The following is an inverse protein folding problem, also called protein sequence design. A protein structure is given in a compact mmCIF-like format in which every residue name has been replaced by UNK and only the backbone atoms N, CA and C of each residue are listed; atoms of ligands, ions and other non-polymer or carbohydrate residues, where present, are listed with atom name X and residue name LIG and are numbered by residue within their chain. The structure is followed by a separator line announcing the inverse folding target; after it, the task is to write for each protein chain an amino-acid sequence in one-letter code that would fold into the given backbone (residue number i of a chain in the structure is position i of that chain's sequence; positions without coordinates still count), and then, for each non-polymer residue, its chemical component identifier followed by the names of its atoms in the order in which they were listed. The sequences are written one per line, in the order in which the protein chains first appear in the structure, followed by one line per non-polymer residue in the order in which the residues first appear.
data_IF_201498741124
#
_entry.id   IF_201498741124
#
_cell.length_a   1.000
_cell.length_b   1.000
_cell.length_c   1.000
_cell.angle_alpha   90.00
_cell.angle_beta   90.00
_cell.angle_gamma   90.00
#
_symmetry.space_group_name_H-M   'P 1'
#
loop_
_entity.id
_entity.type
_entity.pdbx_description
1 polymer ?
#
# COMPACT_ATOMS: atom_id res chain seq x y z
N UNK A 1 -14.24 4.57 -8.15
CA UNK A 1 -14.29 3.80 -9.19
C UNK A 1 -15.46 4.48 -9.51
N UNK A 2 -15.72 5.26 -11.14
CA UNK A 2 -16.95 5.87 -11.40
C UNK A 2 -17.91 5.03 -12.50
N UNK A 3 -18.73 4.26 -12.20
CA UNK A 3 -19.83 3.98 -13.22
C UNK A 3 -20.65 4.77 -13.18
N UNK A 4 -20.40 5.62 -14.27
CA UNK A 4 -21.39 6.97 -14.84
C UNK A 4 -22.18 6.34 -15.81
N UNK A 5 -23.69 6.19 -16.22
CA UNK A 5 -24.59 6.07 -17.22
C UNK A 5 -25.60 5.15 -17.49
N UNK A 6 -26.72 5.96 -16.92
CA UNK A 6 -28.02 4.97 -16.65
C UNK A 6 -28.67 5.54 -18.20
N UNK A 7 -29.65 4.07 -18.38
CA UNK A 7 -30.68 3.84 -18.55
C UNK A 7 -30.88 3.17 -20.05
N UNK A 8 -31.57 2.12 -20.29
CA UNK A 8 -32.01 1.18 -21.26
C UNK A 8 -32.62 0.01 -21.11
N UNK A 9 -34.09 0.50 -21.33
CA UNK A 9 -35.13 -0.78 -21.10
C UNK A 9 -34.46 -1.19 -22.35
N UNK A 10 -34.78 -2.86 -22.04
CA UNK A 10 -34.81 -3.38 -23.60
C UNK A 10 -34.34 -5.17 -23.09
N UNK A 11 -35.66 -5.80 -22.30
CA UNK A 11 -35.86 -7.57 -21.96
C UNK A 11 -35.21 -7.84 -23.02
N UNK A 12 -34.58 -9.31 -22.80
CA UNK A 12 -33.64 -10.40 -23.66
C UNK A 12 -33.41 -11.17 -22.81
N UNK A 13 -33.74 -12.11 -22.22
CA UNK A 13 -33.03 -13.37 -21.34
C UNK A 13 -31.18 -13.40 -20.69
N UNK A 14 -30.89 -14.17 -19.79
CA UNK A 14 -29.66 -13.52 -19.69
C UNK A 14 -28.72 -14.69 -19.90
N UNK A 15 -28.16 -14.77 -21.30
CA UNK A 15 -26.90 -15.61 -21.47
C UNK A 15 -26.08 -14.38 -21.18
N UNK A 16 -25.28 -15.05 -20.36
CA UNK A 16 -23.65 -14.40 -19.80
C UNK A 16 -23.38 -13.90 -21.32
N UNK A 17 -22.91 -12.98 -21.32
CA UNK A 17 -22.40 -11.85 -22.31
C UNK A 17 -20.41 -11.58 -21.22
N UNK A 18 -19.52 -12.37 -21.56
CA UNK A 18 -18.30 -11.81 -21.00
C UNK A 18 -18.28 -10.30 -21.68
N UNK A 19 -17.97 -9.52 -20.42
CA UNK A 19 -18.09 -8.00 -20.63
C UNK A 19 -18.96 -7.08 -20.95
N UNK A 20 -19.94 -7.61 -19.81
CA UNK A 20 -21.14 -6.83 -19.54
C UNK A 20 -21.25 -6.78 -18.34
N UNK A 21 -21.68 -5.04 -17.79
CA UNK A 21 -22.34 -4.94 -16.53
C UNK A 21 -24.06 -6.31 -16.52
N UNK A 22 -23.90 -6.89 -15.24
CA UNK A 22 -24.95 -7.40 -14.64
C UNK A 22 -26.24 -6.36 -14.17
N UNK A 23 -26.69 -6.41 -14.69
CA UNK A 23 -28.22 -5.54 -13.83
C UNK A 23 -29.23 -6.84 -12.99
N UNK A 24 -29.02 -7.25 -11.56
CA UNK A 24 -29.92 -7.85 -11.31
C UNK A 24 -29.89 -8.42 -9.74
N UNK A 25 -31.02 -8.08 -9.04
CA UNK A 25 -30.81 -8.46 -7.52
C UNK A 25 -30.70 -10.19 -7.10
N UNK A 26 -30.53 -10.69 -8.02
CA UNK A 26 -30.65 -12.57 -8.23
C UNK A 26 -28.93 -12.61 -7.87
N UNK A 27 -28.60 -13.56 -7.08
CA UNK A 27 -27.22 -14.36 -6.90
C UNK A 27 -26.60 -14.45 -8.34
N UNK A 28 -25.24 -14.36 -8.33
CA UNK A 28 -24.96 -15.00 -9.87
C UNK A 28 -24.70 -16.25 -9.99
N UNK A 29 -24.67 -16.87 -10.95
CA UNK A 29 -24.55 -18.28 -11.10
C UNK A 29 -23.50 -18.86 -10.47
N UNK A 30 -22.30 -18.13 -10.58
CA UNK A 30 -21.35 -19.33 -9.67
C UNK A 30 -21.26 -19.07 -8.19
N UNK A 31 -22.46 -18.02 -7.50
CA UNK A 31 -22.60 -18.09 -6.40
C UNK A 31 -23.73 -19.43 -5.78
N UNK A 32 -24.71 -19.72 -6.76
CA UNK A 32 -25.88 -20.60 -6.71
C UNK A 32 -24.96 -21.83 -6.71
N UNK A 33 -24.06 -21.79 -7.67
CA UNK A 33 -23.40 -23.24 -8.06
C UNK A 33 -22.42 -23.47 -6.56
N UNK A 34 -21.68 -22.97 -6.06
CA UNK A 34 -20.92 -22.64 -5.16
C UNK A 34 -21.51 -22.97 -3.48
N UNK A 35 -22.89 -22.44 -3.23
CA UNK A 35 -23.83 -22.85 -2.25
C UNK A 35 -24.56 -23.98 -2.63
N UNK A 36 -24.86 -24.05 -4.00
CA UNK A 36 -25.39 -25.26 -4.07
C UNK A 36 -24.97 -26.32 -3.85
N UNK A 37 -23.33 -26.59 -4.19
CA UNK A 37 -22.50 -27.70 -4.22
C UNK A 37 -22.32 -27.71 -2.46
N UNK A 38 -22.26 -26.83 -1.86
CA UNK A 38 -21.86 -27.05 -0.03
C UNK A 38 -23.38 -26.99 0.49
N UNK A 39 -24.79 -27.38 0.04
CA UNK A 39 -25.61 -27.36 0.96
C UNK A 39 -25.21 -28.63 1.38
N UNK A 40 -24.68 -29.75 0.77
CA UNK A 40 -24.86 -31.30 1.01
C UNK A 40 -24.16 -30.92 2.57
N UNK A 41 -22.47 -30.80 2.76
CA UNK A 41 -21.76 -30.75 3.64
C UNK A 41 -22.36 -29.74 4.88
N UNK A 42 -23.39 -29.19 5.04
CA UNK A 42 -24.03 -28.05 5.68
C UNK A 42 -24.91 -29.14 6.66
N UNK A 43 -25.70 -29.79 5.35
CA UNK A 43 -26.81 -30.87 5.92
C UNK A 43 -26.18 -31.91 6.83
N UNK A 44 -25.28 -32.44 6.38
CA UNK A 44 -24.65 -33.30 6.91
C UNK A 44 -24.20 -32.93 8.27
N UNK A 45 -23.27 -31.71 8.70
CA UNK A 45 -23.30 -30.91 9.68
C UNK A 45 -24.43 -30.77 10.78
N UNK A 46 -25.62 -30.16 10.12
CA UNK A 46 -26.88 -30.26 10.78
C UNK A 46 -27.12 -31.25 11.78
N UNK A 47 -26.86 -32.83 10.60
CA UNK A 47 -28.16 -33.61 11.41
C UNK A 47 -26.48 -34.19 12.16
N UNK A 48 -25.24 -33.80 12.31
CA UNK A 48 -24.53 -34.62 13.40
C UNK A 48 -24.64 -34.22 14.40
N UNK A 49 -25.26 -32.63 14.09
CA UNK A 49 -25.56 -31.80 15.79
C UNK A 49 -26.96 -32.21 16.12
N UNK A 50 -27.59 -33.03 15.53
CA UNK A 50 -29.54 -33.48 15.76
C UNK A 50 -30.47 -32.46 15.10
N UNK A 51 -30.06 -31.75 14.44
CA UNK A 51 -31.02 -30.78 14.04
C UNK A 51 -31.26 -31.86 12.59
N UNK A 52 -32.41 -32.06 13.14
CA UNK A 52 -32.98 -32.51 11.69
C UNK A 52 -33.60 -31.20 10.49
N UNK A 53 -33.26 -31.00 9.24
CA UNK A 53 -33.86 -29.93 8.38
C UNK A 53 -34.49 -30.78 6.62
N UNK A 54 -35.18 -30.35 6.20
CA UNK A 54 -35.08 -30.13 4.87
C UNK A 54 -34.38 -29.62 4.19
N UNK A 55 -33.89 -29.69 2.74
CA UNK A 55 -32.69 -28.88 2.25
C UNK A 55 -33.62 -27.81 2.30
N UNK A 56 -34.84 -27.75 1.28
CA UNK A 56 -36.20 -26.02 1.46
C UNK A 56 -35.76 -25.48 2.42
N UNK A 57 -35.64 -25.90 3.78
CA UNK A 57 -35.94 -24.96 5.36
C UNK A 57 -34.25 -25.10 5.49
N UNK A 58 -33.45 -25.65 4.94
CA UNK A 58 -31.93 -25.45 5.83
C UNK A 58 -31.65 -23.95 6.23
N UNK A 59 -31.51 -23.78 7.34
CA UNK A 59 -30.37 -22.32 7.40
C UNK A 59 -29.41 -22.20 6.85
N UNK A 60 -29.52 -20.82 6.56
CA UNK A 60 -28.22 -20.02 5.93
C UNK A 60 -27.50 -19.12 7.41
N UNK A 61 -26.67 -20.03 7.60
CA UNK A 61 -25.31 -19.51 8.55
C UNK A 61 -24.59 -18.84 7.95
N UNK A 62 -24.19 -18.01 7.97
CA UNK A 62 -22.98 -16.60 8.00
C UNK A 62 -22.32 -16.21 9.17
N UNK A 63 -20.69 -16.38 9.25
CA UNK A 63 -19.79 -15.86 10.02
C UNK A 63 -19.26 -14.30 9.30
N UNK A 64 -19.44 -13.59 10.46
CA UNK A 64 -18.84 -12.00 10.30
C UNK A 64 -17.48 -11.46 10.86
N UNK A 65 -16.52 -11.09 9.95
CA UNK A 65 -15.70 -11.28 10.02
C UNK A 65 -15.35 -9.24 10.40
N UNK A 66 -14.95 -8.79 12.06
CA UNK A 66 -14.69 -7.17 11.65
C UNK A 66 -13.66 -7.13 11.23
N UNK A 67 -13.22 -5.34 11.31
CA UNK A 67 -12.51 -5.00 10.65
C UNK A 67 -11.34 -5.12 11.89
N UNK A 68 -10.21 -4.52 12.06
CA UNK A 68 -9.30 -4.41 12.95
C UNK A 68 -7.99 -4.79 12.45
N UNK A 69 -7.12 -4.26 11.47
CA UNK A 69 -5.92 -5.13 10.97
C UNK A 69 -5.45 -6.82 11.64
N UNK A 70 -4.20 -6.80 11.63
CA UNK A 70 -3.89 -7.59 12.30
C UNK A 70 -4.53 -8.51 13.36
N UNK A 71 -4.81 -7.76 14.59
CA UNK A 71 -6.22 -8.08 15.85
C UNK A 71 -7.11 -9.08 14.82
N UNK A 72 -7.54 -8.05 13.69
CA UNK A 72 -8.93 -8.76 13.57
C UNK A 72 -8.88 -10.33 12.92
N UNK A 73 -7.74 -10.09 11.46
CA UNK A 73 -7.10 -11.40 11.08
C UNK A 73 -6.63 -12.45 11.99
N UNK A 74 -6.18 -12.47 13.23
CA UNK A 74 -5.43 -13.72 14.02
C UNK A 74 -6.92 -13.86 14.81
N UNK A 75 -7.58 -13.04 15.01
CA UNK A 75 -8.85 -13.54 15.61
C UNK A 75 -9.88 -14.11 15.31
N UNK A 76 -10.16 -13.68 13.94
CA UNK A 76 -10.77 -14.84 12.92
C UNK A 76 -10.16 -16.46 12.67
N UNK A 77 -8.55 -16.23 12.57
CA UNK A 77 -8.32 -17.37 12.17
C UNK A 77 -8.53 -18.48 13.86
N UNK A 78 -8.19 -18.08 14.37
CA UNK A 78 -8.57 -18.30 15.62
C UNK A 78 -10.01 -19.35 15.89
N UNK A 79 -11.29 -18.39 15.67
CA UNK A 79 -12.52 -18.35 15.41
C UNK A 79 -12.66 -19.73 14.65
N UNK A 80 -12.05 -19.75 13.83
CA UNK A 80 -12.50 -20.42 12.77
C UNK A 80 -11.83 -21.52 13.00
N UNK A 81 -10.95 -21.84 13.33
CA UNK A 81 -10.10 -23.25 13.85
C UNK A 81 -11.21 -23.82 15.33
N UNK A 82 -11.65 -22.91 16.19
CA UNK A 82 -12.69 -23.11 16.80
C UNK A 82 -13.78 -23.76 16.53
N UNK A 83 -14.36 -23.02 15.94
CA UNK A 83 -15.75 -23.64 14.73
C UNK A 83 -15.66 -25.21 13.97
N UNK A 84 -14.28 -25.25 13.56
CA UNK A 84 -14.01 -26.39 13.24
C UNK A 84 -13.42 -27.36 14.40
N UNK A 85 -13.37 -27.14 15.50
CA UNK A 85 -13.07 -28.45 16.65
C UNK A 85 -13.95 -28.55 17.34
N UNK A 86 -15.19 -27.61 17.22
CA UNK A 86 -16.90 -27.51 18.02
C UNK A 86 -17.66 -28.43 17.25
N UNK A 87 -17.17 -28.40 15.75
CA UNK A 87 -17.99 -29.13 14.49
C UNK A 87 -19.23 -28.23 14.11
N UNK A 88 -18.85 -27.01 13.96
CA UNK A 88 -20.06 -25.78 13.80
C UNK A 88 -19.27 -25.46 12.19
N UNK A 89 -18.33 -25.09 12.30
CA UNK A 89 -17.53 -24.73 10.65
C UNK A 89 -18.26 -25.14 9.72
N UNK A 90 -18.69 -26.42 9.39
CA UNK A 90 -19.44 -27.28 8.27
C UNK A 90 -20.21 -27.00 8.00
N UNK A 91 -21.11 -26.20 9.34
CA UNK A 91 -22.78 -25.49 9.02
C UNK A 91 -22.77 -24.34 8.56
N UNK A 92 -21.65 -23.39 8.11
CA UNK A 92 -21.67 -22.02 7.59
C UNK A 92 -21.43 -22.09 6.01
N UNK A 93 -22.48 -21.51 5.85
CA UNK A 93 -23.01 -21.23 4.30
C UNK A 93 -21.98 -20.04 3.41
N UNK A 94 -21.76 -18.90 4.37
CA UNK A 94 -20.83 -18.14 3.99
C UNK A 94 -20.22 -17.45 5.10
N UNK A 95 -18.97 -16.91 4.72
CA UNK A 95 -17.87 -16.44 5.39
C UNK A 95 -17.51 -14.74 4.78
N UNK A 96 -17.87 -13.74 5.37
CA UNK A 96 -17.91 -12.67 5.49
C UNK A 96 -17.51 -11.60 6.34
N UNK A 97 -16.62 -10.87 5.99
CA UNK A 97 -15.09 -9.94 6.14
C UNK A 97 -15.60 -8.14 6.03
N UNK A 98 -14.43 -7.52 6.73
CA UNK A 98 -14.14 -6.55 6.13
C UNK A 98 -12.87 -5.73 7.02
N UNK A 99 -12.05 -5.00 6.45
CA UNK A 99 -10.51 -4.61 6.79
C UNK A 99 -10.21 -6.03 7.50
N UNK A 100 -8.92 -5.93 8.40
CA UNK A 100 -8.08 -7.14 8.72
C UNK A 100 -8.71 -8.32 8.86
N UNK A 101 -10.56 -8.74 8.68
CA UNK A 101 -10.87 -9.86 8.87
C UNK A 101 -10.41 -10.52 7.08
N UNK A 102 -10.68 -9.47 6.13
CA UNK A 102 -10.27 -10.19 4.32
C UNK A 102 -8.56 -10.48 4.78
N UNK A 103 -7.77 -10.02 5.17
CA UNK A 103 -6.96 -10.52 5.16
C UNK A 103 -6.09 -12.13 5.43
N UNK A 104 -6.86 -12.61 6.67
CA UNK A 104 -7.64 -14.22 6.95
C UNK A 104 -8.41 -14.71 5.60
N UNK A 105 -9.46 -14.32 5.50
CA UNK A 105 -9.51 -14.55 4.46
C UNK A 105 -9.29 -15.02 2.79
N UNK A 106 -8.61 -14.33 2.77
CA UNK A 106 -7.69 -14.16 1.62
C UNK A 106 -6.40 -14.85 1.31
N UNK A 107 -6.20 -15.15 2.81
CA UNK A 107 -4.98 -16.16 2.71
C UNK A 107 -5.61 -17.48 3.28
N UNK A 108 -6.30 -17.89 3.62
CA UNK A 108 -7.88 -19.04 3.63
C UNK A 108 -7.91 -19.54 2.09
N UNK A 109 -8.27 -18.88 1.56
CA UNK A 109 -8.95 -18.92 -0.07
C UNK A 109 -7.60 -19.40 -1.21
N UNK A 110 -6.87 -19.14 -0.74
CA UNK A 110 -5.72 -19.42 -1.40
C UNK A 110 -5.45 -21.42 -1.76
N UNK A 111 -5.83 -21.67 -0.67
CA UNK A 111 -5.82 -23.40 -0.54
C UNK A 111 -7.46 -23.48 -0.37
N UNK A 112 -7.54 -24.71 -1.76
CA UNK A 112 -8.49 -24.99 -2.37
C UNK A 112 -9.42 -25.01 -0.97
N UNK A 113 -9.05 -26.61 -0.32
CA UNK A 113 -9.64 -27.60 1.02
C UNK A 113 -9.45 -26.93 2.55
N UNK A 114 -9.14 -25.43 2.47
CA UNK A 114 -8.94 -24.83 3.70
C UNK A 114 -9.37 -24.96 4.60
N UNK A 115 -11.29 -25.07 4.91
CA UNK A 115 -11.43 -26.27 6.10
C UNK A 115 -11.54 -27.35 6.91
N UNK A 116 -10.75 -28.30 5.91
CA UNK A 116 -9.78 -29.25 6.08
C UNK A 116 -8.32 -29.32 6.69
N UNK A 117 -7.99 -27.80 6.31
CA UNK A 117 -6.51 -27.45 6.66
C UNK A 117 -6.71 -26.88 8.07
N UNK A 118 -7.75 -26.07 8.59
CA UNK A 118 -7.75 -24.60 9.38
C UNK A 118 -6.32 -25.06 10.45
N UNK A 119 -6.67 -26.06 10.83
CA UNK A 119 -5.00 -25.92 12.13
C UNK A 119 -3.81 -25.64 11.26
N UNK A 120 -3.42 -26.14 10.33
CA UNK A 120 -2.33 -26.22 9.83
C UNK A 120 -2.19 -25.00 8.95
N UNK A 121 -2.71 -24.23 8.88
CA UNK A 121 -3.19 -22.92 8.51
C UNK A 121 -2.88 -22.04 9.33
N UNK A 122 -3.57 -22.40 10.64
CA UNK A 122 -3.14 -21.36 11.60
C UNK A 122 -1.54 -21.24 11.97
N UNK A 123 -0.97 -22.99 11.77
CA UNK A 123 0.45 -23.07 12.05
C UNK A 123 1.18 -21.98 11.24
N UNK A 124 0.89 -22.14 9.80
CA UNK A 124 1.43 -21.74 8.80
C UNK A 124 1.32 -19.77 8.84
N UNK A 125 0.12 -19.51 9.51
CA UNK A 125 0.18 -17.96 9.49
C UNK A 125 0.32 -17.51 10.97
N UNK A 126 1.08 -18.17 12.13
CA UNK A 126 1.44 -17.58 12.53
C UNK A 126 3.18 -17.42 12.47
N UNK A 127 3.89 -18.53 11.72
CA UNK A 127 5.30 -18.56 11.32
C UNK A 127 5.15 -17.18 10.22
N UNK A 128 4.43 -17.38 9.13
CA UNK A 128 4.75 -16.20 8.38
C UNK A 128 4.73 -14.87 9.33
N UNK A 129 3.55 -14.62 10.55
CA UNK A 129 3.51 -13.33 10.74
C UNK A 129 5.20 -13.41 11.67
N UNK A 130 5.20 -14.55 12.44
CA UNK A 130 6.59 -14.32 13.15
C UNK A 130 7.57 -14.35 12.40
N UNK A 131 7.90 -14.02 11.00
CA UNK A 131 9.20 -14.05 10.43
C UNK A 131 9.81 -12.66 10.35
N UNK A 132 11.16 -12.61 9.84
CA UNK A 132 11.53 -11.18 10.18
C UNK A 132 11.49 -9.86 9.64
N UNK A 133 11.52 -9.08 9.74
CA UNK A 133 10.54 -7.79 8.75
C UNK A 133 11.12 -7.93 7.57
N UNK A 134 10.07 -7.53 6.72
CA UNK A 134 10.45 -7.19 4.82
C UNK A 134 11.70 -6.43 4.85
N UNK A 135 12.50 -6.52 3.87
CA UNK A 135 13.40 -6.00 3.12
C UNK A 135 12.68 -4.65 2.48
N UNK A 136 13.63 -3.68 3.36
CA UNK A 136 12.53 -2.57 2.70
C UNK A 136 13.00 -2.29 1.07
N UNK A 137 13.91 -2.97 0.67
CA UNK A 137 14.24 -2.58 -0.56
C UNK A 137 13.46 -3.51 -1.56
N UNK A 138 12.53 -4.54 -1.06
CA UNK A 138 11.78 -5.08 -1.62
C UNK A 138 10.23 -4.24 -1.37
N UNK A 139 9.93 -3.77 -0.91
CA UNK A 139 8.96 -2.45 -0.41
C UNK A 139 9.08 -1.85 -1.31
N UNK A 140 10.17 -0.91 -1.36
CA UNK A 140 10.30 -0.25 -2.39
C UNK A 140 10.21 -0.89 -3.89
N UNK A 141 10.74 -1.85 -4.29
CA UNK A 141 10.87 -2.58 -5.67
C UNK A 141 9.28 -2.67 -6.08
N UNK A 142 8.23 -3.25 -4.76
CA UNK A 142 7.14 -3.66 -5.09
C UNK A 142 6.14 -2.28 -5.23
N UNK A 143 6.39 -1.10 -4.85
CA UNK A 143 6.13 0.11 -5.22
C UNK A 143 6.43 0.89 -6.00
N UNK A 144 7.68 0.78 -6.90
CA UNK A 144 8.26 0.85 -7.91
C UNK A 144 6.92 0.49 -9.31
N UNK A 145 7.63 -1.06 -9.33
CA UNK A 145 6.30 -1.46 -9.85
C UNK A 145 4.82 -1.50 -10.27
N UNK A 146 3.86 -1.25 -9.07
CA UNK A 146 2.76 -0.88 -9.12
C UNK A 146 2.39 0.72 -9.80
N UNK A 147 3.59 1.24 -9.35
CA UNK A 147 3.46 3.05 -9.72
C UNK A 147 3.96 2.97 -11.57
N UNK A 148 4.33 1.76 -12.11
CA UNK A 148 4.39 1.60 -13.60
C UNK A 148 2.71 1.09 -14.22
N UNK A 149 1.68 0.68 -13.21
CA UNK A 149 0.54 0.37 -13.55
C UNK A 149 -0.50 1.53 -13.88
N UNK A 150 -1.24 1.31 -15.16
CA UNK A 150 -1.76 2.50 -15.15
C UNK A 150 -2.69 3.24 -14.24
N UNK A 151 -3.54 2.24 -13.54
CA UNK A 151 -4.52 2.02 -12.37
C UNK A 151 -3.84 2.38 -11.03
N UNK A 152 -2.50 2.73 -10.82
CA UNK A 152 -1.95 3.27 -9.74
C UNK A 152 -3.02 3.84 -8.91
N UNK A 153 -2.79 4.11 -7.60
CA UNK A 153 -3.48 4.90 -6.70
C UNK A 153 -2.55 4.74 -5.66
N UNK A 154 -3.03 5.63 -4.16
CA UNK A 154 -2.35 5.33 -2.97
C UNK A 154 -2.53 3.84 -2.02
N UNK A 155 -3.58 3.30 -2.43
CA UNK A 155 -3.98 2.00 -1.82
C UNK A 155 -2.57 1.31 -2.49
N UNK A 156 -2.08 1.24 -3.12
CA UNK A 156 -1.26 0.66 -4.29
C UNK A 156 0.57 0.57 -2.60
N UNK A 157 0.70 2.17 -2.69
CA UNK A 157 2.18 2.14 -1.79
C UNK A 157 1.04 1.91 -0.21
N UNK A 158 -0.06 1.97 0.44
CA UNK A 158 -0.40 1.57 1.32
C UNK A 158 -0.57 -0.02 1.21
N UNK A 159 -1.10 -0.76 0.40
CA UNK A 159 -0.37 -2.16 0.05
C UNK A 159 1.10 -2.77 0.09
N UNK A 160 1.79 -1.97 -0.63
CA UNK A 160 3.35 -2.20 -0.32
C UNK A 160 3.97 -1.72 0.85
N UNK A 161 3.63 -0.62 1.53
CA UNK A 161 4.46 -0.21 2.44
C UNK A 161 4.12 -0.84 4.17
N UNK A 162 3.04 -0.89 4.14
CA UNK A 162 1.79 -1.28 5.37
C UNK A 162 1.74 -2.86 5.07
N UNK A 163 0.68 -3.09 3.92
CA UNK A 163 -0.06 -4.57 4.26
C UNK A 163 1.22 -5.00 4.04
N UNK A 164 1.81 -5.77 2.94
CA UNK A 164 2.91 -6.30 3.06
C UNK A 164 3.67 -6.36 3.80
N UNK A 165 4.35 -5.42 4.52
CA UNK A 165 5.51 -5.53 6.09
C UNK A 165 4.20 -5.99 6.98
N UNK A 166 3.13 -5.86 6.98
CA UNK A 166 2.55 -6.11 8.25
C UNK A 166 2.13 -7.93 7.95
N UNK A 167 1.74 -8.41 6.57
CA UNK A 167 1.71 -9.79 6.57
C UNK A 167 2.43 -10.79 6.32
N UNK A 168 3.59 -10.42 6.20
CA UNK A 168 5.13 -10.70 5.61
C UNK A 168 4.92 -11.38 4.52
N UNK A 169 3.95 -11.09 3.83
CA UNK A 169 3.62 -11.92 2.15
C UNK A 169 2.86 -10.42 1.78
N UNK A 170 3.53 -10.65 0.53
CA UNK A 170 3.14 -9.97 -0.92
C UNK A 170 2.17 -10.63 -2.08
N UNK A 171 1.03 -10.72 -1.67
CA UNK A 171 0.14 -12.23 -2.48
C UNK A 171 -0.28 -11.33 -3.73
N UNK A 172 0.35 -11.95 -4.83
CA UNK A 172 0.24 -11.82 -6.27
C UNK A 172 -0.81 -12.88 -7.07
N UNK A 173 -1.50 -13.64 -6.18
CA UNK A 173 -2.81 -14.35 -7.02
C UNK A 173 -3.79 -13.27 -7.10
N UNK A 174 -4.46 -14.19 -7.98
CA UNK A 174 -6.01 -13.15 -8.09
C UNK A 174 -7.23 -13.63 -7.46
N UNK A 175 -8.35 -12.44 -7.00
CA UNK A 175 -9.86 -12.75 -6.51
C UNK A 175 -10.52 -14.09 -7.48
N UNK A 176 -10.61 -13.82 -8.42
CA UNK A 176 -10.88 -14.49 -9.28
C UNK A 176 -10.03 -15.86 -9.66
N UNK A 177 -9.10 -16.20 -9.08
CA UNK A 177 -8.20 -17.46 -9.12
C UNK A 177 -8.52 -18.75 -7.79
N UNK A 178 -9.31 -17.84 -7.02
CA UNK A 178 -10.40 -18.30 -5.29
C UNK A 178 -11.37 -18.99 -6.05
N UNK A 179 -11.63 -18.77 -7.16
CA UNK A 179 -13.30 -19.60 -7.29
C UNK A 179 -12.95 -21.20 -7.17
N UNK A 180 -11.98 -21.94 -7.80
CA UNK A 180 -11.80 -23.41 -6.84
C UNK A 180 -11.74 -23.68 -5.66
N UNK A 181 -11.94 -22.96 -4.83
CA UNK A 181 -11.68 -23.00 -3.52
C UNK A 181 -13.15 -22.58 -3.01
N UNK A 182 -13.64 -22.24 -3.72
CA UNK A 182 -14.98 -21.49 -3.79
C UNK A 182 -16.01 -22.47 -4.07
N UNK A 183 -16.13 -23.07 -5.52
CA UNK A 183 -17.29 -24.06 -5.96
C UNK A 183 -17.14 -25.30 -5.90
N UNK A 184 -16.37 -25.91 -5.20
CA UNK A 184 -16.00 -27.42 -4.42
C UNK A 184 -16.93 -27.61 -3.49
N UNK A 185 -17.50 -26.76 -3.06
CA UNK A 185 -18.76 -27.15 -1.62
C UNK A 185 -18.03 -27.22 -0.55
N UNK A 186 -16.58 -27.67 -0.33
CA UNK A 186 -15.79 -27.67 1.01
C UNK A 186 -15.82 -26.63 1.94
N UNK A 187 -15.46 -25.23 1.17
CA UNK A 187 -15.48 -24.20 2.34
C UNK A 187 -16.50 -23.26 2.13
N UNK A 188 -16.70 -22.21 2.51
CA UNK A 188 -18.18 -21.32 2.91
C UNK A 188 -17.63 -20.27 1.64
N UNK A 189 -19.02 -19.88 1.20
CA UNK A 189 -18.83 -18.87 -0.18
C UNK A 189 -17.92 -17.60 0.56
N UNK A 190 -17.21 -17.01 0.06
CA UNK A 190 -16.39 -15.76 0.53
C UNK A 190 -17.22 -14.64 -0.11
N UNK A 191 -17.54 -13.67 0.86
CA UNK A 191 -18.30 -12.24 0.54
C UNK A 191 -16.71 -11.28 1.61
N UNK A 192 -16.17 -9.74 0.76
CA UNK A 192 -14.81 -9.00 0.97
C UNK A 192 -15.93 -7.85 0.60
N UNK A 193 -16.05 -7.00 1.73
CA UNK A 193 -16.49 -5.56 1.66
C UNK A 193 -15.73 -4.42 1.30
N UNK A 194 -16.13 -3.53 1.23
CA UNK A 194 -15.55 -2.23 0.97
C UNK A 194 -16.69 -1.05 1.01
N UNK A 195 -15.96 0.45 1.58
CA UNK A 195 -17.32 1.54 1.05
C UNK A 195 -16.65 2.32 0.18
N UNK A 196 -17.38 2.12 -1.20
CA UNK A 196 -17.29 3.64 -1.83
C UNK A 196 -17.48 5.00 -1.35
N UNK A 197 -16.38 5.62 -1.08
CA UNK A 197 -17.00 7.13 -0.58
C UNK A 197 -17.62 7.82 -1.58
N UNK A 198 -18.46 8.65 -1.67
CA UNK A 198 -18.90 9.47 -2.49
C UNK A 198 -18.31 11.00 -2.55
N UNK A 199 -16.81 11.76 -2.71
CA UNK A 199 -16.96 12.84 -2.43
C UNK A 199 -17.68 13.83 -3.04
N UNK A 200 -19.27 13.45 -3.66
CA UNK A 200 -19.72 14.55 -4.45
C UNK A 200 -21.37 15.06 -3.54
N UNK A 201 -21.14 13.07 -2.96
CA UNK A 201 -22.72 13.44 -1.92
C UNK A 201 -22.41 13.88 -0.50
N UNK A 202 -23.10 15.01 -0.03
CA UNK A 202 -22.96 14.87 0.95
C UNK A 202 -23.58 14.16 1.85
N UNK A 203 -23.60 12.70 1.68
CA UNK A 203 -24.55 11.73 2.50
C UNK A 203 -22.93 11.01 3.22
N UNK A 204 -23.45 11.10 4.56
CA UNK A 204 -22.80 10.56 5.63
C UNK A 204 -22.40 9.14 5.79
N UNK A 205 -23.19 7.88 4.86
CA UNK A 205 -23.22 7.34 4.92
C UNK A 205 -22.93 7.05 2.90
N UNK A 206 -21.75 6.12 3.23
CA UNK A 206 -20.87 5.65 1.55
C UNK A 206 -21.35 4.53 1.16
N UNK A 207 -21.37 4.02 -0.26
CA UNK A 207 -22.06 2.76 -0.82
C UNK A 207 -21.15 1.39 -1.01
N UNK A 208 -21.70 0.56 -0.09
CA UNK A 208 -21.26 -1.02 0.08
C UNK A 208 -21.38 -1.53 -1.51
N UNK A 209 -19.55 -1.91 -1.19
CA UNK A 209 -19.16 -2.69 -2.43
C UNK A 209 -18.86 -3.94 -2.27
N UNK A 210 -19.39 -4.74 -2.95
CA UNK A 210 -18.85 -6.51 -2.38
C UNK A 210 -18.32 -6.72 -3.48
N UNK A 211 -16.94 -8.04 -3.07
CA UNK A 211 -16.59 -8.45 -3.85
C UNK A 211 -16.26 -9.83 -3.33
N UNK A 212 -16.63 -11.33 -4.68
CA UNK A 212 -16.55 -12.18 -4.49
C UNK A 212 -15.59 -12.69 -5.64
N UNK A 213 -15.12 -14.49 -5.63
CA UNK A 213 -14.18 -14.34 -6.44
C UNK A 213 -15.49 -14.52 -8.31
N UNK A 214 -16.90 -14.27 -8.01
CA UNK A 214 -17.01 -14.55 -9.27
C UNK A 214 -17.42 -13.04 -10.01
N UNK A 215 -17.92 -12.31 -8.89
CA UNK A 215 -18.42 -11.27 -9.50
C UNK A 215 -18.26 -10.19 -8.20
N UNK A 216 -17.93 -8.94 -8.33
CA UNK A 216 -17.93 -7.41 -7.84
C UNK A 216 -18.57 -6.51 -8.55
N UNK A 217 -19.05 -5.81 -6.96
CA UNK A 217 -20.25 -4.74 -7.40
C UNK A 217 -21.02 -4.25 -6.33
N UNK A 218 -22.16 -3.22 -6.99
CA UNK A 218 -22.58 -2.62 -5.88
C UNK A 218 -24.11 -3.85 -5.63
N UNK A 219 -24.21 -4.31 -4.46
CA UNK A 219 -25.84 -4.88 -4.13
C UNK A 219 -26.82 -4.33 -3.94
N UNK A 220 -26.67 -2.94 -3.43
CA UNK A 220 -28.06 -2.31 -3.68
C UNK A 220 -28.37 -1.51 -4.65
N UNK A 221 -27.46 -1.69 -5.83
CA UNK A 221 -27.83 -1.06 -7.12
C UNK A 221 -28.63 -2.72 -7.94
N UNK A 222 -28.37 -3.92 -7.39
CA UNK A 222 -27.95 -4.64 -8.15
C UNK A 222 -27.11 -5.32 -9.58
N UNK A 223 -25.63 -4.04 -9.47
CA UNK A 223 -25.06 -3.83 -10.35
C UNK A 223 -23.73 -4.39 -10.22
N UNK A 224 -23.25 -5.29 -10.72
CA UNK A 224 -21.92 -6.40 -10.78
C UNK A 224 -21.15 -6.48 -11.93
N UNK A 225 -20.07 -6.69 -12.18
CA UNK A 225 -19.30 -6.58 -12.78
C UNK A 225 -18.67 -8.25 -12.71
N UNK A 226 -18.06 -9.13 -14.06
CA UNK A 226 -16.89 -10.08 -13.22
C UNK A 226 -15.63 -9.32 -12.79
N UNK A 227 -15.67 -10.20 -11.60
CA UNK A 227 -14.06 -9.88 -10.60
C UNK A 227 -12.87 -10.13 -11.70
N UNK A 228 -12.65 -10.39 -12.63
CA UNK A 228 -11.72 -10.49 -13.53
C UNK A 228 -11.79 -9.20 -14.10
N UNK A 229 -13.02 -8.72 -14.37
CA UNK A 229 -12.63 -6.93 -15.32
C UNK A 229 -12.87 -5.92 -14.37
N UNK A 230 -12.80 -6.02 -12.94
CA UNK A 230 -12.87 -5.36 -11.87
C UNK A 230 -11.72 -4.43 -12.30
N UNK A 231 -11.99 -3.09 -12.08
CA UNK A 231 -10.71 -1.79 -12.67
C UNK A 231 -10.67 -1.48 -14.18
N UNK A 232 -11.41 -2.72 -15.31
CA UNK A 232 -11.54 -2.29 -16.64
C UNK A 232 -12.76 -1.22 -17.46
N UNK A 233 -12.19 -0.31 -18.07
CA UNK A 233 -13.31 0.63 -18.59
C UNK A 233 -14.64 -0.36 -18.60
N UNK A 234 -15.81 0.56 -18.61
CA UNK A 234 -16.87 0.51 -18.88
C UNK A 234 -17.58 1.66 -19.92
N UNK A 235 -18.35 1.35 -20.40
CA UNK A 235 -19.66 2.37 -21.06
C UNK A 235 -20.85 1.96 -21.35
N UNK A 236 -21.73 2.03 -20.66
CA UNK A 236 -23.21 1.89 -21.13
C UNK A 236 -23.67 0.54 -20.59
N UNK A 237 -22.45 0.06 -19.61
CA UNK A 237 -22.87 -1.55 -19.05
C UNK A 237 -21.78 -2.10 -19.85
N UNK A 238 -21.17 -1.58 -21.32
CA UNK A 238 -20.12 -2.90 -21.97
C UNK A 238 -19.16 -2.38 -21.57
N UNK A 239 -18.15 -3.34 -21.67
CA UNK A 239 -16.29 -3.51 -21.41
C UNK A 239 -15.80 -2.79 -22.72
N UNK A 240 -15.49 -1.58 -22.51
CA UNK A 240 -14.75 -1.00 -23.76
C UNK A 240 -13.31 -1.21 -23.88
N UNK A 241 -12.24 -1.63 -22.87
CA UNK A 241 -10.91 -1.37 -22.21
C UNK A 241 -10.76 -2.81 -21.34
N UNK A 242 -10.75 -3.84 -21.65
CA UNK A 242 -10.09 -4.81 -20.65
C UNK A 242 -9.01 -4.47 -20.02
N UNK A 243 -8.65 -4.44 -18.84
CA UNK A 243 -7.26 -4.16 -18.02
C UNK A 243 -7.02 -5.25 -16.82
N UNK A 244 -5.73 -5.53 -16.37
CA UNK A 244 -5.00 -6.79 -15.75
C UNK A 244 -5.96 -6.53 -14.26
N UNK A 245 -6.88 -7.75 -13.82
CA UNK A 245 -7.16 -7.65 -12.48
C UNK A 245 -5.67 -7.64 -11.72
N UNK A 246 -6.65 -6.64 -10.94
CA UNK A 246 -5.46 -6.29 -9.67
C UNK A 246 -5.25 -6.94 -8.28
N UNK A 247 -3.80 -7.68 -7.54
CA UNK A 247 -4.19 -8.74 -6.94
C UNK A 247 -4.33 -8.83 -5.66
N UNK A 248 -4.36 -9.83 -5.00
CA UNK A 248 -5.12 -9.79 -3.56
C UNK A 248 -4.33 -8.84 -2.96
N UNK A 249 -2.80 -8.66 -2.68
CA UNK A 249 -1.93 -7.64 -1.90
C UNK A 249 -2.79 -6.36 -1.70
N UNK A 250 -3.13 -5.87 -3.30
CA UNK A 250 -3.73 -4.78 -3.72
C UNK A 250 -5.02 -4.87 -3.03
N UNK A 251 -5.94 -5.71 -2.89
CA UNK A 251 -7.06 -6.12 -2.46
C UNK A 251 -7.48 -6.00 -0.81
N UNK A 252 -6.04 -6.47 -0.21
CA UNK A 252 -6.01 -6.47 1.36
C UNK A 252 -5.78 -4.75 1.30
N UNK A 253 -4.93 -3.78 0.60
CA UNK A 253 -4.81 -2.70 0.49
C UNK A 253 -6.00 -2.16 0.48
N UNK A 254 -6.99 -2.11 -0.20
CA UNK A 254 -8.61 -1.54 -0.54
C UNK A 254 -9.12 -1.74 0.62
N UNK A 255 -9.39 -3.09 1.13
CA UNK A 255 -10.34 -3.26 2.17
C UNK A 255 -9.70 -3.09 3.60
N UNK A 256 -8.45 -2.87 3.36
CA UNK A 256 -7.70 -2.12 4.57
C UNK A 256 -7.28 -1.15 4.55
N UNK A 257 -7.75 0.21 3.85
CA UNK A 257 -7.59 1.58 3.52
C UNK A 257 -7.92 2.66 4.98
N UNK A 258 -8.75 1.98 5.88
CA UNK A 258 -9.24 2.77 6.66
C UNK A 258 -8.16 3.86 7.67
N UNK A 259 -6.90 2.97 7.20
CA UNK A 259 -6.00 4.03 7.79
C UNK A 259 -4.56 4.46 6.44
N UNK A 260 -5.36 4.12 5.56
CA UNK A 260 -4.47 3.98 4.31
C UNK A 260 -4.31 5.85 3.61
N UNK A 261 -4.34 6.91 4.90
CA UNK A 261 -4.01 7.86 4.20
C UNK A 261 -3.06 8.21 3.33
N UNK A 262 -2.38 9.59 3.05
CA UNK A 262 -1.30 9.76 2.53
C UNK A 262 -0.16 10.41 3.71
N UNK A 263 -0.90 11.18 4.93
CA UNK A 263 -0.53 11.12 5.72
C UNK A 263 0.39 10.29 6.75
N UNK A 264 -0.50 8.94 7.03
CA UNK A 264 -0.08 7.60 7.39
C UNK A 264 0.98 7.01 6.39
N UNK A 265 0.45 6.85 5.49
CA UNK A 265 2.00 6.18 4.33
C UNK A 265 3.16 6.90 4.53
N UNK A 266 3.08 8.32 4.94
CA UNK A 266 4.07 8.69 4.94
C UNK A 266 5.46 9.09 6.32
N UNK A 267 4.31 8.79 7.30
CA UNK A 267 4.51 9.02 8.90
C UNK A 267 5.16 7.29 8.96
N UNK A 268 4.62 6.23 8.15
CA UNK A 268 5.11 5.18 8.12
C UNK A 268 6.54 5.16 7.40
N UNK A 269 6.66 5.66 6.48
CA UNK A 269 7.75 5.50 5.16
C UNK A 269 8.95 6.42 6.53
N UNK A 270 8.28 7.22 7.27
CA UNK A 270 9.87 7.98 7.99
C UNK A 270 10.16 6.97 9.07
N UNK A 271 9.14 6.13 9.24
CA UNK A 271 9.28 5.24 10.73
C UNK A 271 10.56 4.27 10.42
N UNK A 272 9.71 3.58 9.03
CA UNK A 272 10.59 2.23 8.53
C UNK A 272 12.27 3.20 8.55
N UNK A 273 12.29 4.43 7.68
CA UNK A 273 13.97 4.82 7.32
C UNK A 273 14.14 5.26 8.57
N UNK A 274 13.76 5.47 9.58
CA UNK A 274 14.49 5.89 11.24
C UNK A 274 14.91 4.17 11.90
N UNK A 275 14.67 3.18 11.35
CA UNK A 275 14.30 1.69 11.98
C UNK A 275 15.89 1.52 10.96
N UNK A 276 16.10 2.05 9.95
CA UNK A 276 17.02 1.38 9.15
C UNK A 276 18.69 2.60 9.32
N UNK A 277 18.28 3.92 9.90
CA UNK A 277 19.12 4.79 10.30
C UNK A 277 18.96 4.85 11.79
N UNK A 278 19.46 3.98 12.79
CA UNK A 278 19.07 4.15 13.91
C UNK A 278 20.15 5.36 15.24
N UNK A 279 20.64 6.29 14.08
CA UNK A 279 21.50 7.33 14.68
C UNK A 279 20.65 8.51 14.59
N UNK A 280 19.87 8.55 13.47
CA UNK A 280 18.96 9.58 13.45
C UNK A 280 17.56 9.20 14.29
N UNK A 281 17.15 8.19 14.69
CA UNK A 281 16.26 8.30 15.00
C UNK A 281 16.21 8.62 16.63
N UNK A 282 17.52 8.74 17.17
CA UNK A 282 17.97 8.85 18.23
C UNK A 282 18.09 10.72 18.94
N UNK A 283 18.36 11.27 17.81
CA UNK A 283 18.24 12.55 17.56
C UNK A 283 16.98 13.45 17.06
N UNK A 284 16.20 12.78 16.32
CA UNK A 284 14.65 12.74 15.90
C UNK A 284 13.95 13.02 17.51
N UNK A 285 14.21 12.27 18.09
CA UNK A 285 13.13 11.75 19.78
C UNK A 285 13.66 12.80 20.57
N UNK A 286 14.92 13.46 20.48
CA UNK A 286 15.35 14.23 21.83
C UNK A 286 15.26 15.66 20.98
N UNK A 287 14.48 15.98 19.88
CA UNK A 287 14.13 17.45 19.05
C UNK A 287 12.68 17.80 19.85
N UNK A 288 11.82 15.98 19.75
CA UNK A 288 10.61 16.02 19.96
C UNK A 288 10.57 16.41 21.75
N UNK A 289 10.55 15.87 22.33
CA UNK A 289 10.60 16.18 23.73
C UNK A 289 11.00 17.62 24.24
N UNK A 290 11.84 18.38 23.04
CA UNK A 290 11.90 19.70 23.88
C UNK A 290 11.27 20.96 23.22
N UNK A 291 9.93 20.26 23.22
CA UNK A 291 8.59 21.18 22.50
C UNK A 291 8.38 21.85 21.36
N UNK A 292 9.23 21.42 20.41
CA UNK A 292 9.26 21.77 19.23
C UNK A 292 7.69 21.64 18.16
N UNK A 293 6.88 22.43 17.87
CA UNK A 293 6.01 22.24 16.49
C UNK A 293 6.79 21.51 15.28
N UNK A 294 5.88 20.20 15.16
CA UNK A 294 6.27 19.53 13.69
C UNK A 294 6.69 20.76 12.48
N UNK A 295 7.22 21.50 12.11
CA UNK A 295 7.33 21.88 11.13
C UNK A 295 8.90 21.37 10.32
N UNK A 296 9.25 21.68 9.23
CA UNK A 296 10.04 21.44 8.71
C UNK A 296 11.93 22.08 8.96
N UNK A 297 11.48 22.99 10.18
CA UNK A 297 12.77 23.16 10.94
C UNK A 297 13.25 21.95 11.87
N UNK A 298 11.90 20.86 12.01
CA UNK A 298 12.61 19.51 13.00
C UNK A 298 13.48 18.91 11.99
N UNK A 299 13.08 18.42 11.08
CA UNK A 299 13.82 17.95 10.28
C UNK A 299 15.18 18.22 10.10
N UNK A 300 15.48 19.88 9.37
CA UNK A 300 16.51 20.62 9.85
C UNK A 300 17.44 20.58 10.91
N UNK A 301 16.94 20.59 12.13
CA UNK A 301 17.61 20.31 13.75
C UNK A 301 18.03 19.17 13.37
N UNK A 302 17.38 18.02 12.89
CA UNK A 302 17.86 16.55 12.87
C UNK A 302 19.06 16.31 12.07
N UNK A 303 19.10 16.98 10.82
CA UNK A 303 20.11 16.31 10.00
C UNK A 303 21.44 17.67 10.75
N UNK A 304 20.95 18.95 10.76
CA UNK A 304 22.26 19.68 11.64
C UNK A 304 22.95 19.16 13.08
N UNK A 305 22.60 17.86 13.09
CA UNK A 305 22.57 17.26 14.75
C UNK A 305 23.25 15.49 14.78
N UNK A 306 22.95 14.88 13.28
CA UNK A 306 23.16 14.11 12.97
C UNK A 306 25.22 14.30 12.77
N UNK A 307 25.28 15.38 13.01
CA UNK A 307 26.62 16.21 13.15
C UNK A 307 27.15 16.54 14.38
N UNK A 308 26.68 15.11 15.13
CA UNK A 308 27.15 15.63 16.47
C UNK A 308 28.58 15.45 16.92
N UNK A 309 29.20 16.04 17.80
CA UNK A 309 30.29 17.12 18.34
C UNK A 309 31.74 15.76 18.22
N UNK A 310 31.84 14.88 18.12
CA UNK A 310 32.69 13.96 17.97
C UNK A 310 33.23 13.10 16.96
N UNK A 311 32.86 13.64 16.01
CA UNK A 311 33.31 14.07 14.50
C UNK A 311 33.56 14.72 13.55
N UNK A 312 33.96 16.36 13.70
CA UNK A 312 33.55 17.53 12.78
C UNK A 312 34.56 17.22 11.88
N UNK A 313 34.02 16.60 10.59
CA UNK A 313 34.70 16.63 9.08
C UNK A 313 34.26 18.16 8.99
N UNK A 314 35.41 18.63 9.21
CA UNK A 314 35.26 19.93 8.43
C UNK A 314 35.82 20.09 7.12
N UNK A 315 35.98 18.90 6.43
CA UNK A 315 35.63 19.10 5.04
C UNK A 315 34.63 19.55 4.46
N UNK A 316 35.35 20.03 3.00
CA UNK A 316 34.66 20.87 2.05
C UNK A 316 33.86 19.59 1.49
N UNK A 317 33.65 18.62 1.38
CA UNK A 317 32.86 17.39 1.23
C UNK A 317 31.43 17.67 2.32
N UNK A 318 31.65 17.09 3.35
CA UNK A 318 31.06 16.94 4.75
C UNK A 318 29.65 18.29 4.45
N UNK A 319 30.60 18.92 4.37
CA UNK A 319 29.93 20.76 4.81
C UNK A 319 28.86 21.52 3.29
N UNK A 320 29.46 20.32 2.11
CA UNK A 320 28.84 20.96 1.12
C UNK A 320 27.75 19.95 1.03
N UNK A 321 27.58 18.47 1.50
CA UNK A 321 26.71 17.42 1.42
C UNK A 321 25.57 18.25 2.29
N UNK A 322 25.38 18.97 3.53
CA UNK A 322 24.76 19.65 4.48
C UNK A 322 24.47 20.76 4.36
N UNK A 323 25.10 21.98 2.88
CA UNK A 323 24.39 23.00 2.55
C UNK A 323 23.00 22.77 1.35
N UNK A 324 23.47 21.12 0.61
CA UNK A 324 22.87 20.72 -0.52
C UNK A 324 21.74 20.05 0.18
N UNK A 325 21.33 19.59 1.09
CA UNK A 325 20.43 19.20 1.78
C UNK A 325 19.71 19.67 2.60
N UNK A 326 20.54 21.40 3.04
CA UNK A 326 19.50 22.58 3.24
C UNK A 326 19.15 23.17 2.24
N UNK A 327 19.87 24.08 1.40
CA UNK A 327 19.11 24.20 -0.26
C UNK A 327 17.89 23.49 -0.34
N UNK A 328 17.72 22.40 -0.96
CA UNK A 328 16.75 20.97 -0.84
C UNK A 328 15.40 21.45 0.04
N UNK A 329 15.40 21.23 1.29
CA UNK A 329 14.28 22.06 2.15
C UNK A 329 13.90 23.02 2.27
N UNK A 330 15.05 23.91 1.82
CA UNK A 330 14.60 25.57 1.57
C UNK A 330 13.69 25.31 0.24
N UNK A 331 14.13 24.95 -0.80
CA UNK A 331 13.36 25.03 -1.99
C UNK A 331 12.01 24.54 -1.83
N UNK A 332 11.98 23.33 -1.34
CA UNK A 332 10.46 22.53 -1.11
C UNK A 332 9.75 23.64 -0.04
N UNK A 333 10.27 23.89 0.57
CA UNK A 333 9.34 24.81 1.84
C UNK A 333 9.13 26.26 1.12
N UNK A 334 9.48 26.73 -0.09
CA UNK A 334 9.32 28.07 -0.60
C UNK A 334 10.08 28.70 0.17
N UNK A 335 10.81 28.66 0.84
CA UNK A 335 11.70 29.83 1.48
C UNK A 335 12.84 30.44 0.46
N UNK A 336 13.26 31.33 1.10
CA UNK A 336 14.81 31.77 0.73
C UNK A 336 15.76 31.27 0.32
N UNK A 337 16.77 30.83 -0.54
CA UNK A 337 18.23 30.12 -0.99
C UNK A 337 18.94 30.64 -0.44
N UNK A 338 18.91 32.15 -0.88
CA UNK A 338 20.28 33.11 -1.25
C UNK A 338 21.35 32.87 -0.09
N UNK A 339 21.04 32.21 1.03
CA UNK A 339 21.47 32.84 2.19
C UNK A 339 22.02 31.02 2.12
N UNK A 340 21.97 30.24 1.83
CA UNK A 340 22.08 28.86 1.75
C UNK A 340 23.25 28.34 0.33
N UNK A 341 22.88 28.85 -0.72
CA UNK A 341 23.83 29.12 -1.89
C UNK A 341 25.24 29.81 -1.27
N UNK A 342 25.00 30.93 -0.58
CA UNK A 342 26.30 31.58 -0.48
C UNK A 342 26.89 30.62 0.14
N UNK A 343 26.71 29.63 1.78
CA UNK A 343 27.55 29.00 2.36
C UNK A 343 28.10 27.88 1.38
N UNK A 344 27.11 27.40 0.24
CA UNK A 344 27.67 26.20 -0.48
C UNK A 344 28.40 27.04 -1.65
N UNK A 345 28.23 27.53 -1.82
CA UNK A 345 29.70 28.43 -2.51
C UNK A 345 31.10 28.21 -1.73
N UNK A 346 30.63 29.02 -0.99
CA UNK A 346 32.20 29.02 -0.01
C UNK A 346 32.89 27.92 0.38
N UNK A 347 31.60 26.87 0.78
CA UNK A 347 32.65 25.83 0.92
C UNK A 347 32.94 24.53 -0.55
N UNK A 348 32.20 25.07 -1.87
CA UNK A 348 32.37 24.69 -3.16
C UNK A 348 34.17 24.78 -3.80
N UNK A 349 34.38 26.24 -3.50
CA UNK A 349 35.37 26.97 -4.03
C UNK A 349 36.69 26.23 -3.99
N UNK A 350 36.97 25.55 -3.42
CA UNK A 350 38.09 24.26 -3.92
C UNK A 350 37.52 23.60 -5.41
N UNK A 351 36.37 23.07 -5.79
CA UNK A 351 35.58 22.13 -6.51
C UNK A 351 35.23 23.14 -7.38
N UNK A 352 36.02 23.21 -8.68
CA UNK A 352 35.81 24.01 -9.87
C UNK A 352 34.24 23.71 -10.22
N UNK A 353 33.91 22.43 -10.67
CA UNK A 353 32.87 22.40 -11.78
C UNK A 353 31.42 22.00 -10.70
N UNK A 354 31.66 21.84 -9.01
CA UNK A 354 30.67 21.96 -8.59
C UNK A 354 30.24 23.47 -8.57
N UNK A 355 31.33 24.29 -8.21
CA UNK A 355 31.28 25.59 -7.66
C UNK A 355 30.61 26.62 -8.69
N UNK A 356 30.98 26.29 -9.84
CA UNK A 356 30.51 26.84 -11.33
C UNK A 356 29.40 26.60 -11.32
N UNK A 357 28.62 25.09 -11.32
CA UNK A 357 27.22 24.87 -11.00
C UNK A 357 26.12 25.38 -10.03
N UNK A 358 26.60 25.46 -9.03
CA UNK A 358 26.28 26.38 -7.38
C UNK A 358 26.15 27.31 -8.51
N UNK A 359 27.01 28.49 -8.66
CA UNK A 359 26.76 29.44 -9.04
C UNK A 359 25.86 29.81 -9.98
N UNK A 360 25.41 29.01 -11.56
CA UNK A 360 24.30 28.98 -12.59
C UNK A 360 23.05 28.87 -12.16
N UNK A 361 23.06 27.77 -10.88
CA UNK A 361 21.70 27.23 -10.29
C UNK A 361 21.34 28.35 -9.78
N UNK A 362 22.04 29.26 -8.70
CA UNK A 362 21.88 30.00 -7.85
C UNK A 362 21.23 31.30 -8.22
N UNK A 363 22.05 31.89 -9.73
CA UNK A 363 21.56 33.11 -10.54
C UNK A 363 20.20 32.60 -10.97
N UNK A 364 20.07 31.18 -11.63
CA UNK A 364 18.46 31.05 -12.60
C UNK A 364 17.42 30.84 -11.48
N UNK A 365 17.95 30.33 -10.12
CA UNK A 365 17.14 29.59 -9.21
C UNK A 365 15.33 30.18 -9.50
N UNK A 366 15.25 31.82 -9.25
CA UNK A 366 14.18 32.98 -8.86
C UNK A 366 13.68 32.43 -10.21
N UNK A 367 14.11 32.18 -11.82
CA UNK A 367 13.60 32.35 -12.91
C UNK A 367 12.70 30.84 -13.05
N UNK A 368 13.04 29.75 -12.60
CA UNK A 368 12.96 28.88 -13.26
C UNK A 368 11.40 27.90 -12.09
N UNK A 369 10.62 26.87 -12.92
CA UNK A 369 9.65 26.23 -12.33
C UNK A 369 10.78 25.42 -10.74
N UNK A 370 9.29 24.44 -10.31
CA UNK A 370 10.38 24.08 -9.03
C UNK A 370 10.49 22.41 -9.78
N UNK A 371 9.84 21.88 -10.93
CA UNK A 371 10.37 21.04 -11.65
C UNK A 371 12.00 21.82 -12.50
N UNK A 372 11.95 22.51 -13.05
CA UNK A 372 13.46 22.68 -13.79
C UNK A 372 14.42 22.94 -12.04
N UNK A 373 14.05 23.37 -10.85
CA UNK A 373 14.72 23.92 -10.31
C UNK A 373 15.91 22.42 -9.58
N UNK A 374 14.51 21.43 -9.46
CA UNK A 374 14.91 20.01 -9.21
C UNK A 374 16.00 19.11 -10.42
N UNK A 375 15.52 19.36 -11.51
CA UNK A 375 16.51 19.02 -12.50
C UNK A 375 17.77 19.60 -12.15
N UNK A 376 18.26 20.87 -12.11
CA UNK A 376 19.41 21.88 -12.15
C UNK A 376 19.51 21.44 -10.71
N UNK A 377 19.23 20.99 -9.02
CA UNK A 377 19.93 20.60 -8.31
C UNK A 377 20.32 19.29 -8.34
N UNK A 378 19.67 18.12 -9.16
CA UNK A 378 20.15 16.76 -9.61
C UNK A 378 21.56 17.02 -9.92
N UNK A 379 21.43 17.64 -11.29
CA UNK A 379 22.71 17.90 -11.79
C UNK A 379 23.93 18.50 -11.36
N UNK A 380 23.89 19.19 -10.07
CA UNK A 380 24.74 20.03 -9.10
C UNK A 380 24.68 18.91 -8.49
N UNK A 381 23.89 18.13 -7.56
CA UNK A 381 24.74 16.80 -6.47
C UNK A 381 25.61 15.84 -7.41
N UNK A 382 25.02 15.74 -9.34
CA UNK A 382 26.18 14.73 -9.41
C UNK A 382 27.51 15.33 -10.32
N UNK A 383 27.26 16.23 -10.19
CA UNK A 383 28.82 17.13 -10.37
C UNK A 383 29.65 17.06 -8.80
N UNK A 384 28.97 16.89 -7.96
CA UNK A 384 29.31 17.54 -6.41
C UNK A 384 29.69 16.01 -6.14
N UNK A 385 29.50 14.86 -6.28
CA UNK A 385 29.64 13.70 -6.36
C UNK A 385 30.58 12.75 -7.34
N UNK A 386 31.36 13.58 -8.54
CA UNK A 386 32.12 13.03 -9.47
C UNK A 386 33.53 13.93 -8.92
N UNK A 387 33.17 15.15 -8.45
CA UNK A 387 34.12 15.82 -8.35
C UNK A 387 35.31 15.54 -7.43
N UNK A 388 34.21 15.53 -6.06
CA UNK A 388 34.79 14.76 -4.29
C UNK A 388 34.93 13.37 -4.36
N UNK A 389 35.25 12.56 -5.80
CA UNK A 389 35.49 11.46 -5.42
C UNK A 389 34.55 10.49 -4.65
N UNK A 390 33.51 9.87 -5.71
CA UNK A 390 32.46 9.27 -5.69
C UNK A 390 32.87 7.96 -4.05
N UNK A 391 32.25 8.02 -3.38
CA UNK A 391 31.99 7.10 -2.00
C UNK A 391 32.04 7.87 -1.06
N UNK A 392 31.75 9.18 -0.51
CA UNK A 392 31.90 9.64 1.02
C UNK A 392 30.72 9.93 1.52
N UNK A 393 29.91 10.59 0.52
CA UNK A 393 28.29 10.42 1.51
C UNK A 393 27.35 9.18 2.08
N UNK A 394 28.02 8.47 0.66
CA UNK A 394 27.73 6.76 1.31
C UNK A 394 28.73 6.13 2.37
N UNK A 395 30.01 6.69 2.58
CA UNK A 395 30.43 6.37 3.94
C UNK A 395 29.93 6.80 4.66
N UNK A 396 29.94 7.85 4.55
CA UNK A 396 29.47 8.68 5.96
C UNK A 396 27.77 8.39 6.84
N UNK A 397 26.85 7.58 5.68
CA UNK A 397 25.74 7.00 5.83
C UNK A 397 26.02 5.58 6.29
N UNK A 398 26.83 4.80 5.57
CA UNK A 398 27.14 3.73 6.08
C UNK A 398 28.13 3.50 6.88
N UNK A 399 29.15 4.36 7.59
CA UNK A 399 29.82 4.31 9.03
C UNK A 399 28.84 4.38 10.13
N UNK A 400 27.37 5.09 9.92
CA UNK A 400 26.22 5.15 10.79
C UNK A 400 25.45 3.86 11.12
N UNK A 401 25.82 2.87 10.02
CA UNK A 401 25.10 1.64 9.85
C UNK A 401 26.39 0.08 10.75
N UNK A 402 26.30 -0.34 11.37
CA UNK A 402 27.35 -1.03 12.44
C UNK A 402 27.81 -2.13 11.02
N UNK A 403 28.70 -2.86 11.44
CA UNK A 403 29.61 -3.35 10.19
C UNK A 403 29.60 -4.83 9.59
N UNK A 404 28.82 -4.43 8.66
CA UNK A 404 28.71 -5.76 7.87
C UNK A 404 27.85 -5.55 6.49
N UNK A 405 27.17 -4.81 5.95
CA UNK A 405 26.52 -4.82 5.11
C UNK A 405 26.92 -4.05 3.75
N UNK A 406 27.31 -5.04 2.71
CA UNK A 406 27.68 -4.22 1.48
C UNK A 406 26.30 -3.62 0.56
N UNK A 407 25.90 -2.63 0.56
CA UNK A 407 24.95 -2.39 -0.32
C UNK A 407 25.38 -0.53 -0.94
N UNK A 408 26.11 -0.79 -2.17
CA UNK A 408 26.67 0.45 -2.79
C UNK A 408 25.56 0.79 -4.23
N UNK A 409 24.49 0.67 -4.22
CA UNK A 409 24.14 0.98 -5.59
C UNK A 409 23.38 2.17 -5.39
N UNK A 410 23.16 2.83 -6.87
CA UNK A 410 23.17 4.09 -6.89
C UNK A 410 21.51 4.17 -6.76
N UNK A 411 21.20 3.17 -6.46
CA UNK A 411 18.94 3.03 -6.73
C UNK A 411 19.19 3.81 -4.16
N UNK A 412 19.92 3.38 -4.26
CA UNK A 412 19.35 4.06 -2.32
C UNK A 412 19.43 5.17 -2.09
N UNK A 413 20.58 6.14 -2.65
CA UNK A 413 20.47 7.35 -3.25
C UNK A 413 19.37 8.49 -3.83
N UNK A 414 18.79 7.62 -4.55
CA UNK A 414 17.55 8.72 -5.13
C UNK A 414 16.66 8.11 -4.29
N UNK A 415 16.20 7.18 -3.60
CA UNK A 415 15.18 6.81 -2.84
C UNK A 415 15.71 7.64 -1.32
N UNK A 416 16.07 8.19 -0.50
CA UNK A 416 16.38 8.70 0.40
C UNK A 416 16.11 10.61 0.07
N UNK A 417 16.20 10.82 -1.19
CA UNK A 417 16.05 11.99 -2.00
C UNK A 417 14.65 12.25 -1.84
N UNK A 418 14.14 11.26 -2.53
CA UNK A 418 12.56 11.04 -3.05
C UNK A 418 11.89 11.18 -2.39
N UNK A 419 12.03 10.53 -0.59
CA UNK A 419 11.38 10.09 0.19
C UNK A 419 11.20 11.71 1.83
N UNK A 420 12.57 12.41 1.39
CA UNK A 420 12.42 13.37 2.04
C UNK A 420 12.06 14.56 1.16
N UNK A 421 11.91 14.74 -0.30
CA UNK A 421 10.43 15.50 -1.05
C UNK A 421 9.25 14.98 -0.31
N UNK A 422 8.99 13.65 -0.42
CA UNK A 422 7.96 13.23 0.04
C UNK A 422 7.44 13.88 1.01
N UNK A 423 8.15 13.44 1.90
CA UNK A 423 7.80 14.39 3.23
C UNK A 423 7.54 15.83 3.13
N UNK A 424 8.36 16.49 2.62
CA UNK A 424 8.19 17.90 2.68
C UNK A 424 6.73 18.37 1.91
N UNK A 425 6.84 17.63 0.78
CA UNK A 425 4.82 18.05 0.01
C UNK A 425 3.99 17.40 0.75
N UNK A 426 4.26 16.13 1.48
CA UNK A 426 2.74 15.76 1.95
C UNK A 426 2.63 16.86 3.57
N UNK A 427 3.80 17.21 4.32
CA UNK A 427 3.73 17.83 5.42
C UNK A 427 3.29 19.68 4.90
N UNK A 428 3.38 19.92 3.42
CA UNK A 428 3.10 21.03 2.70
C UNK A 428 1.38 20.72 2.43
N UNK A 429 0.71 19.58 2.55
CA UNK A 429 -0.44 19.33 1.95
C UNK A 429 -0.49 19.46 0.23
N UNK A 430 0.44 19.42 -0.74
CA UNK A 430 0.82 19.10 -2.21
C UNK A 430 0.47 17.56 -2.55
N UNK A 431 0.12 18.16 -3.93
CA UNK A 431 0.21 16.78 -4.55
C UNK A 431 1.91 16.43 -4.43
N UNK A 432 1.64 14.76 -4.34
CA UNK A 432 2.60 13.71 -4.50
C UNK A 432 2.94 13.09 -5.53
N UNK A 433 1.98 13.58 -6.51
CA UNK A 433 2.30 12.41 -8.03
C UNK A 433 3.25 12.45 -8.56
N UNK A 434 4.09 14.13 -8.62
CA UNK A 434 5.71 13.64 -9.11
C UNK A 434 6.81 13.10 -8.51
N UNK A 435 6.46 13.22 -7.48
CA UNK A 435 7.87 12.65 -6.56
C UNK A 435 7.15 10.97 -6.33
N UNK A 436 5.88 10.26 -6.29
CA UNK A 436 5.67 9.05 -7.14
C UNK A 436 6.30 8.49 -8.22
N UNK A 437 6.22 9.85 -9.44
CA UNK A 437 6.92 9.15 -10.62
C UNK A 437 8.40 9.65 -10.96
N UNK A 438 9.15 10.26 -9.68
CA UNK A 438 10.34 10.11 -9.56
C UNK A 438 10.82 8.64 -8.84
N UNK A 439 10.30 8.54 -8.17
CA UNK A 439 10.56 7.11 -7.11
C UNK A 439 10.32 6.35 -8.20
N UNK A 440 9.55 6.25 -9.24
CA UNK A 440 9.50 4.98 -10.18
C UNK A 440 10.69 5.42 -11.61
N UNK A 441 11.49 6.89 -11.69
CA UNK A 441 12.80 6.68 -12.58
C UNK A 441 13.70 6.41 -11.77
#
# INVERSE_FOLDING_TARGET
MAIQGLCGEGGSEPFWDDGCVRFSHELSEGEKEATGNRKAKVMDCLKSLGIACAEDNMPNIAVLGSGGGLRAMIALQGTLVELKNQGLLDAVMYLCGVSGSTWCMSFLYQEKDWTENVQALEECLRDTLSNSPCDIKEEFAVATQAAEEELFSLTDDWASFFVYPALKQYDMTKLSEHKDATTNGTNPYPIYAAIEANPWQKVEEGTWFEFTPHESGFPGLGAFVCTEDLGSKFKNGDLKEKRDEKNICYLQGLWGSALGSMEEIINYLIDRLMEIFPNIRKHWYAVNEAGGSLTNNCLLATLRSLSSPGTDCTCAHCQGVHHLLELHVHASAGKDCEGVFRQLKEVLKGNKNSYLKCCEVSETWHLKTLEERITEFAHLIRIFENELGGNCLLATLCSLSSPGNDCTSAHCQGLLLLLLELHIHASAGKNCEGIFTQLKE
#
